data_IF_920743355727
#
_entry.id   IF_920743355727
#
_cell.length_a   1.000
_cell.length_b   1.000
_cell.length_c   1.000
_cell.angle_alpha   90.00
_cell.angle_beta   90.00
_cell.angle_gamma   90.00
#
_symmetry.space_group_name_H-M   'P 1'
#
loop_
_entity.id
_entity.type
_entity.pdbx_description
1 polymer ?
#
# COMPACT_ATOMS: atom_id res chain seq x y z
N UNK A 1 -1.21 -19.79 -2.85
CA UNK A 1 -0.21 -20.24 -2.25
C UNK A 1 0.09 -19.70 -0.85
N UNK A 2 0.63 -18.44 -0.93
CA UNK A 2 0.23 -17.72 1.12
C UNK A 2 -0.23 -18.14 2.21
N UNK A 3 -1.84 -18.31 1.54
CA UNK A 3 -3.15 -19.40 2.58
C UNK A 3 -2.15 -20.80 3.07
N UNK A 4 -1.73 -21.77 1.79
CA UNK A 4 -1.68 -22.70 2.03
C UNK A 4 0.11 -22.77 2.70
N UNK A 5 1.09 -22.34 2.48
CA UNK A 5 2.30 -22.42 2.52
C UNK A 5 2.40 -21.30 3.85
N UNK A 6 1.59 -20.10 3.86
CA UNK A 6 2.20 -19.33 4.88
C UNK A 6 2.96 -18.37 4.66
N UNK A 7 3.89 -18.56 3.41
CA UNK A 7 4.99 -17.93 2.87
C UNK A 7 4.76 -16.73 2.48
N UNK A 8 5.82 -15.96 2.54
CA UNK A 8 5.63 -14.50 1.55
C UNK A 8 5.16 -15.10 0.19
N UNK A 9 4.41 -13.98 -0.37
CA UNK A 9 4.02 -14.25 -2.02
C UNK A 9 3.98 -13.10 -2.73
N UNK A 10 4.36 -12.50 -4.01
CA UNK A 10 4.50 -11.55 -4.66
C UNK A 10 3.82 -12.55 -6.14
N UNK A 11 3.18 -11.26 -6.97
CA UNK A 11 2.91 -11.49 -8.10
C UNK A 11 3.25 -10.72 -9.03
N UNK A 12 3.99 -11.27 -10.04
CA UNK A 12 4.85 -10.57 -11.38
C UNK A 12 3.96 -10.38 -12.17
N UNK A 13 3.40 -9.32 -13.09
CA UNK A 13 2.46 -9.32 -14.07
C UNK A 13 3.58 -9.28 -15.80
N UNK A 14 3.29 -9.46 -16.32
CA UNK A 14 4.11 -10.49 -17.55
C UNK A 14 3.69 -9.18 -19.00
N UNK A 15 2.62 -8.50 -18.92
CA UNK A 15 2.26 -7.64 -20.03
C UNK A 15 1.00 -6.94 -19.96
N UNK A 16 0.38 -6.29 -20.80
CA UNK A 16 0.04 -4.80 -20.67
C UNK A 16 -1.40 -4.66 -20.54
N UNK A 17 -1.90 -6.20 -20.60
CA UNK A 17 -3.57 -6.36 -21.12
C UNK A 17 -4.73 -6.60 -20.28
N UNK A 18 -4.08 -5.45 -19.32
CA UNK A 18 -5.43 -5.22 -18.49
C UNK A 18 -4.87 -3.71 -17.61
N UNK A 19 -3.71 -3.43 -17.86
CA UNK A 19 -3.55 -1.67 -17.10
C UNK A 19 -2.87 -0.85 -17.79
N UNK A 20 -3.23 0.04 -18.42
CA UNK A 20 -2.93 1.05 -19.39
C UNK A 20 -1.55 1.50 -18.71
N UNK A 21 -1.40 1.87 -17.73
CA UNK A 21 -0.42 2.51 -16.78
C UNK A 21 1.27 1.47 -16.77
N UNK A 22 1.53 0.33 -16.87
CA UNK A 22 2.49 -0.24 -17.60
C UNK A 22 2.98 -0.28 -18.94
N UNK A 23 3.60 0.85 -18.83
CA UNK A 23 4.11 1.69 -20.05
C UNK A 23 5.63 1.09 -19.66
N UNK A 24 5.62 0.16 -21.01
CA UNK A 24 7.45 -0.43 -20.90
C UNK A 24 7.77 -1.37 -19.75
N UNK A 25 7.31 -3.09 -20.29
CA UNK A 25 7.96 -4.15 -19.85
C UNK A 25 9.26 -3.86 -20.05
N UNK A 26 10.17 -4.38 -19.29
CA UNK A 26 11.53 -4.55 -19.20
C UNK A 26 11.97 -6.30 -19.13
N UNK A 27 11.58 -7.12 -20.39
CA UNK A 27 11.75 -8.41 -20.26
C UNK A 27 12.71 -9.09 -19.75
N UNK A 28 14.03 -8.53 -20.01
CA UNK A 28 15.24 -8.71 -19.30
C UNK A 28 15.00 -8.51 -17.62
N UNK A 29 14.84 -7.72 -17.36
CA UNK A 29 14.81 -7.58 -15.95
C UNK A 29 13.21 -8.77 -15.49
N UNK A 30 12.46 -8.72 -16.01
CA UNK A 30 11.70 -10.02 -15.67
C UNK A 30 12.11 -10.86 -15.84
N UNK A 31 12.85 -11.53 -16.89
CA UNK A 31 13.65 -13.16 -17.14
C UNK A 31 14.65 -12.62 -15.80
N UNK A 32 15.42 -11.99 -15.81
CA UNK A 32 16.42 -11.99 -14.47
C UNK A 32 15.40 -12.15 -13.38
N UNK A 33 14.63 -11.82 -12.79
CA UNK A 33 14.05 -12.08 -11.60
C UNK A 33 13.30 -13.70 -11.57
N UNK A 34 12.32 -13.97 -12.95
CA UNK A 34 12.24 -15.42 -12.89
C UNK A 34 13.37 -16.34 -12.57
N UNK A 35 14.70 -15.99 -13.40
CA UNK A 35 15.85 -17.05 -13.27
C UNK A 35 16.18 -16.81 -11.36
N UNK A 36 16.43 -15.63 -11.05
CA UNK A 36 16.58 -15.80 -9.64
C UNK A 36 15.66 -16.55 -8.91
N UNK A 37 14.24 -16.01 -8.82
CA UNK A 37 13.66 -17.33 -8.26
C UNK A 37 13.42 -18.85 -8.33
N UNK A 38 13.61 -19.39 -9.69
CA UNK A 38 14.24 -20.09 -10.01
C UNK A 38 15.33 -20.58 -8.78
N UNK A 39 16.58 -19.71 -8.35
CA UNK A 39 17.95 -20.46 -8.10
C UNK A 39 17.71 -20.23 -6.91
N UNK A 40 16.78 -19.76 -6.05
CA UNK A 40 16.47 -19.85 -4.36
C UNK A 40 15.27 -21.11 -4.42
N UNK A 41 14.66 -21.60 -5.60
CA UNK A 41 13.86 -22.65 -5.26
C UNK A 41 12.79 -22.00 -4.43
N UNK A 42 12.38 -21.07 -5.18
CA UNK A 42 10.93 -20.35 -5.12
C UNK A 42 9.55 -21.61 -5.66
N UNK A 43 8.75 -21.47 -5.46
CA UNK A 43 7.25 -21.98 -6.20
C UNK A 43 6.88 -20.80 -6.65
N UNK A 44 6.44 -21.30 -8.22
CA UNK A 44 6.12 -20.20 -8.94
C UNK A 44 4.83 -21.01 -10.05
N UNK A 45 3.93 -20.24 -9.87
CA UNK A 45 2.58 -20.84 -10.71
C UNK A 45 2.38 -19.57 -11.59
N UNK A 46 1.90 -19.64 -13.09
CA UNK A 46 1.88 -18.99 -14.07
C UNK A 46 -0.14 -19.27 -14.64
N UNK A 47 -0.72 -17.85 -14.27
CA UNK A 47 -1.91 -17.84 -15.27
C UNK A 47 -1.88 -17.46 -16.76
N UNK A 48 -2.21 -18.48 -17.12
CA UNK A 48 -2.65 -18.35 -18.81
C UNK A 48 -3.95 -18.03 -19.08
N UNK A 49 -3.63 -16.57 -19.42
CA UNK A 49 -4.89 -16.13 -19.62
C UNK A 49 -4.08 -14.78 -20.41
N UNK A 50 -5.08 -14.25 -21.60
CA UNK A 50 -5.47 -13.43 -22.43
C UNK A 50 -6.42 -13.11 -23.48
N UNK A 51 -7.38 -12.24 -22.68
CA UNK A 51 -8.40 -11.76 -23.63
C UNK A 51 -8.36 -10.86 -24.78
N UNK A 52 -7.05 -11.13 -25.20
CA UNK A 52 -7.21 -10.19 -26.67
C UNK A 52 -7.01 -11.39 -27.47
N UNK A 53 -6.57 -12.77 -27.18
CA UNK A 53 -6.66 -13.83 -28.21
C UNK A 53 -7.78 -14.64 -27.64
N UNK A 54 -8.39 -15.32 -29.08
CA UNK A 54 -9.33 -16.05 -29.21
C UNK A 54 -9.05 -17.40 -28.66
N UNK A 55 -10.43 -17.72 -27.92
CA UNK A 55 -10.05 -19.49 -27.01
C UNK A 55 -9.46 -20.46 -28.31
N UNK A 56 -9.69 -20.00 -29.41
CA UNK A 56 -9.80 -21.27 -30.32
C UNK A 56 -7.77 -21.46 -30.72
N UNK A 57 -7.76 -19.75 -30.73
CA UNK A 57 -6.01 -19.75 -30.81
C UNK A 57 -5.32 -20.50 -29.94
N UNK A 58 -5.73 -20.95 -28.41
CA UNK A 58 -5.48 -21.46 -27.38
C UNK A 58 -5.26 -22.77 -26.87
N UNK A 59 -6.16 -23.23 -27.94
CA UNK A 59 -6.81 -24.75 -28.19
C UNK A 59 -6.20 -25.23 -29.09
N UNK A 60 -5.95 -25.10 -30.07
CA UNK A 60 -4.77 -24.87 -31.39
C UNK A 60 -3.17 -25.53 -31.16
N UNK A 61 -2.84 -24.48 -29.76
CA UNK A 61 -1.81 -24.58 -29.21
C UNK A 61 -1.55 -25.52 -28.07
N UNK A 62 -2.64 -26.15 -27.56
CA UNK A 62 -2.70 -26.67 -26.37
C UNK A 62 -2.69 -26.48 -25.30
N UNK A 63 -3.46 -25.20 -25.34
CA UNK A 63 -3.37 -24.33 -23.79
C UNK A 63 -4.59 -23.79 -23.37
N UNK A 64 -4.67 -24.19 -22.22
CA UNK A 64 -6.00 -24.12 -21.50
C UNK A 64 -6.30 -22.52 -21.03
N UNK A 65 -7.12 -21.40 -21.45
CA UNK A 65 -7.52 -20.14 -21.15
C UNK A 65 -7.96 -20.22 -19.77
N UNK A 66 -7.82 -19.30 -18.89
CA UNK A 66 -8.00 -18.86 -17.58
C UNK A 66 -7.56 -19.91 -16.71
N UNK A 67 -6.65 -20.41 -16.94
CA UNK A 67 -5.85 -22.14 -16.38
C UNK A 67 -4.34 -21.65 -15.24
N UNK A 68 -4.44 -22.09 -14.55
CA UNK A 68 -3.01 -22.15 -13.43
C UNK A 68 -2.30 -23.10 -14.21
N UNK A 69 -1.23 -23.15 -14.33
CA UNK A 69 0.16 -23.75 -14.82
C UNK A 69 1.18 -23.54 -13.80
N UNK A 70 2.36 -24.81 -13.25
CA UNK A 70 3.27 -24.46 -12.66
C UNK A 70 4.16 -24.07 -13.56
N UNK A 71 5.13 -23.54 -12.95
CA UNK A 71 6.10 -23.04 -13.56
C UNK A 71 7.21 -23.62 -12.83
N UNK A 72 8.10 -25.04 -13.60
CA UNK A 72 8.95 -25.64 -12.81
C UNK A 72 10.59 -25.49 -12.93
N UNK A 73 10.77 -24.99 -14.49
CA UNK A 73 12.42 -24.58 -14.52
C UNK A 73 12.38 -23.56 -15.63
N UNK A 74 13.25 -22.90 -15.66
CA UNK A 74 13.71 -21.90 -16.48
C UNK A 74 15.32 -21.82 -16.96
N UNK A 75 15.14 -21.79 -18.03
CA UNK A 75 16.87 -21.98 -18.72
C UNK A 75 17.47 -20.71 -20.04
N UNK A 76 18.45 -20.54 -19.51
CA UNK A 76 18.87 -19.51 -20.81
C UNK A 76 20.09 -20.30 -20.96
N UNK A 77 20.11 -20.46 -22.76
CA UNK A 77 21.22 -21.33 -23.01
C UNK A 77 21.63 -21.27 -24.47
N UNK A 78 22.59 -21.01 -25.00
CA UNK A 78 22.34 -21.28 -26.63
C UNK A 78 21.44 -20.36 -27.10
N UNK A 79 21.21 -18.76 -26.55
CA UNK A 79 20.61 -17.88 -27.10
C UNK A 79 19.24 -17.79 -26.82
N UNK A 80 18.64 -18.84 -26.36
CA UNK A 80 17.71 -19.41 -25.90
C UNK A 80 16.70 -19.28 -24.57
N UNK A 81 15.87 -18.85 -24.44
CA UNK A 81 14.79 -18.59 -23.01
C UNK A 81 13.90 -19.58 -22.71
N UNK A 82 13.94 -20.21 -22.59
CA UNK A 82 12.94 -21.74 -21.99
C UNK A 82 12.45 -21.76 -20.68
N UNK A 83 11.10 -21.59 -20.82
CA UNK A 83 9.98 -22.44 -19.76
C UNK A 83 9.98 -23.57 -19.69
N UNK A 84 10.05 -24.31 -18.70
CA UNK A 84 9.30 -25.86 -17.92
C UNK A 84 7.79 -25.35 -17.44
N UNK A 85 7.03 -25.41 -17.83
CA UNK A 85 5.86 -25.76 -17.39
C UNK A 85 4.96 -27.08 -17.18
N UNK A 86 4.25 -27.04 -16.37
CA UNK A 86 3.31 -28.28 -16.05
C UNK A 86 1.71 -27.84 -15.75
N UNK A 87 0.86 -28.85 -16.70
CA UNK A 87 -0.62 -28.46 -16.51
C UNK A 87 -0.85 -29.20 -15.15
N UNK A 88 -1.68 -28.90 -14.35
CA UNK A 88 -1.86 -30.11 -12.73
C UNK A 88 -3.01 -30.82 -13.52
N UNK A 89 -3.60 -30.38 -14.34
CA UNK A 89 -4.42 -31.76 -15.06
C UNK A 89 -4.03 -32.81 -16.17
N UNK A 90 -2.83 -32.52 -16.62
CA UNK A 90 -1.96 -33.35 -17.47
C UNK A 90 -2.79 -33.54 -18.34
N UNK A 91 -2.52 -34.67 -19.65
CA UNK A 91 -3.19 -35.52 -20.09
C UNK A 91 -3.00 -34.63 -21.46
N UNK A 92 -4.25 -34.30 -22.61
CA UNK A 92 -3.92 -34.01 -23.98
C UNK A 92 -3.62 -32.42 -24.40
N UNK A 93 -3.91 -31.73 -23.47
CA UNK A 93 -3.44 -30.19 -23.21
C UNK A 93 -2.06 -30.18 -23.02
N UNK A 94 -0.93 -30.47 -23.80
CA UNK A 94 0.10 -29.87 -23.93
C UNK A 94 0.65 -28.75 -25.15
N UNK A 95 1.82 -28.05 -24.96
CA UNK A 95 1.91 -26.74 -25.91
C UNK A 95 2.76 -27.77 -26.97
N UNK A 96 2.10 -26.71 -28.04
CA UNK A 96 2.07 -27.60 -29.33
C UNK A 96 2.99 -27.04 -30.41
N UNK A 97 3.25 -25.51 -29.84
CA UNK A 97 4.59 -24.96 -30.85
C UNK A 97 5.87 -25.17 -30.86
N UNK A 98 6.64 -23.97 -30.91
CA UNK A 98 7.98 -24.10 -30.51
C UNK A 98 8.14 -24.22 -29.43
N UNK A 99 9.69 -25.56 -29.37
CA UNK A 99 10.32 -26.55 -28.56
C UNK A 99 9.17 -27.05 -27.65
N UNK A 100 7.84 -27.77 -28.20
CA UNK A 100 6.98 -28.41 -27.95
C UNK A 100 7.61 -29.43 -28.10
N UNK A 101 7.45 -31.16 -27.13
CA UNK A 101 7.98 -32.17 -27.19
C UNK A 101 8.18 -32.96 -28.73
N UNK A 102 7.71 -32.76 -29.49
CA UNK A 102 8.04 -32.98 -30.85
C UNK A 102 8.45 -31.82 -31.75
N UNK A 103 9.31 -30.64 -31.51
CA UNK A 103 9.38 -29.68 -32.29
C UNK A 103 10.85 -29.45 -33.06
N UNK A 104 10.75 -29.59 -34.13
CA UNK A 104 12.32 -29.75 -35.20
C UNK A 104 13.46 -29.09 -34.43
N UNK A 105 12.92 -28.00 -33.90
CA UNK A 105 13.73 -26.93 -33.29
C UNK A 105 14.77 -28.49 -31.99
N UNK A 106 14.52 -28.99 -31.51
CA UNK A 106 15.49 -29.86 -30.56
C UNK A 106 16.40 -30.30 -31.23
N UNK A 107 15.85 -30.96 -32.75
CA UNK A 107 16.99 -31.41 -33.88
C UNK A 107 18.02 -30.58 -34.33
N UNK A 108 18.10 -29.21 -34.21
CA UNK A 108 19.30 -28.15 -34.62
C UNK A 108 19.96 -28.33 -33.20
N UNK A 109 19.42 -28.14 -31.98
CA UNK A 109 19.73 -27.80 -30.85
C UNK A 109 20.46 -29.23 -29.76
N UNK A 110 20.71 -29.97 -30.68
CA UNK A 110 21.26 -31.90 -29.72
C UNK A 110 21.63 -31.66 -28.42
N UNK A 111 22.27 -30.41 -27.98
CA UNK A 111 22.93 -29.96 -26.69
C UNK A 111 21.68 -29.88 -25.68
N UNK A 112 20.95 -28.61 -25.65
CA UNK A 112 19.74 -28.25 -25.39
C UNK A 112 18.99 -29.62 -24.79
N UNK A 113 18.68 -30.17 -26.23
CA UNK A 113 17.35 -30.96 -25.97
C UNK A 113 18.15 -32.47 -25.21
N UNK A 114 19.11 -33.16 -25.22
CA UNK A 114 20.00 -34.07 -23.85
C UNK A 114 19.79 -33.36 -22.60
N UNK A 115 20.10 -31.83 -22.34
CA UNK A 115 19.86 -31.65 -20.75
C UNK A 115 18.21 -31.37 -20.86
N UNK A 116 17.61 -31.02 -21.24
CA UNK A 116 16.44 -30.40 -20.75
C UNK A 116 15.23 -31.59 -21.40
N UNK A 117 15.21 -32.28 -21.80
CA UNK A 117 14.81 -33.52 -21.76
C UNK A 117 14.99 -35.07 -21.31
N UNK A 118 16.05 -34.82 -20.72
CA UNK A 118 17.04 -35.91 -19.96
C UNK A 118 16.01 -36.79 -19.26
N UNK A 119 14.68 -36.21 -18.96
CA UNK A 119 14.03 -37.67 -17.74
C UNK A 119 12.80 -38.12 -18.81
N UNK A 120 12.69 -39.31 -18.52
CA UNK A 120 12.20 -40.13 -19.34
C UNK A 120 10.04 -40.04 -19.10
N UNK A 121 9.75 -38.86 -19.88
CA UNK A 121 8.44 -37.97 -19.46
C UNK A 121 7.57 -38.87 -19.95
N UNK A 122 6.19 -38.60 -19.19
CA UNK A 122 5.04 -39.87 -20.14
C UNK A 122 4.38 -38.43 -20.68
N UNK A 123 4.21 -38.83 -22.11
CA UNK A 123 3.07 -37.71 -22.86
C UNK A 123 1.66 -37.23 -21.78
N UNK A 124 1.78 -37.41 -20.62
CA UNK A 124 0.19 -37.90 -20.03
C UNK A 124 0.49 -36.86 -18.47
N UNK A 125 1.76 -36.67 -18.60
CA UNK A 125 2.60 -35.67 -17.17
C UNK A 125 2.23 -33.89 -17.28
N UNK A 126 2.13 -33.82 -18.50
CA UNK A 126 1.33 -32.06 -18.79
C UNK A 126 2.55 -31.71 -18.85
N UNK A 127 3.64 -31.71 -18.79
CA UNK A 127 4.68 -31.27 -18.96
C UNK A 127 5.30 -30.64 -20.22
N UNK A 128 5.86 -29.28 -20.58
CA UNK A 128 6.46 -29.03 -21.44
C UNK A 128 7.44 -27.55 -21.30
N UNK A 129 8.40 -27.62 -22.41
CA UNK A 129 9.27 -26.29 -22.47
C UNK A 129 8.63 -25.18 -23.34
N UNK A 130 8.43 -24.16 -23.29
CA UNK A 130 8.19 -23.28 -24.01
C UNK A 130 9.04 -21.97 -24.05
N UNK A 131 9.30 -20.97 -25.26
CA UNK A 131 9.98 -20.03 -25.96
C UNK A 131 9.55 -19.25 -24.41
N UNK A 132 10.45 -18.04 -23.96
CA UNK A 132 9.90 -16.96 -22.61
C UNK A 132 8.93 -15.48 -23.69
N UNK A 133 9.28 -15.63 -25.32
CA UNK A 133 8.37 -14.75 -26.29
C UNK A 133 7.13 -14.91 -26.16
N UNK A 134 6.39 -16.46 -26.69
CA UNK A 134 5.45 -17.06 -26.47
C UNK A 134 4.80 -16.94 -24.78
N UNK A 135 5.63 -17.82 -23.84
CA UNK A 135 5.00 -17.27 -22.17
C UNK A 135 4.80 -15.61 -22.44
N UNK A 136 5.20 -14.75 -22.50
CA UNK A 136 4.44 -13.24 -22.55
C UNK A 136 3.39 -13.04 -23.10
N UNK A 137 3.24 -13.90 -24.42
CA UNK A 137 2.13 -13.47 -24.75
C UNK A 137 0.56 -14.58 -24.83
N UNK A 138 0.78 -15.49 -24.04
CA UNK A 138 -0.61 -16.38 -23.36
C UNK A 138 -0.69 -16.40 -21.92
N UNK A 139 0.19 -15.72 -21.69
CA UNK A 139 0.32 -15.75 -19.63
C UNK A 139 0.17 -14.40 -19.32
N UNK A 140 -0.42 -13.86 -18.08
CA UNK A 140 -0.81 -12.85 -17.10
C UNK A 140 -0.21 -12.33 -16.82
N UNK A 141 0.26 -13.65 -15.58
CA UNK A 141 1.19 -13.15 -14.61
C UNK A 141 1.88 -14.13 -14.00
N UNK A 142 2.62 -14.11 -13.04
CA UNK A 142 3.34 -14.89 -12.32
C UNK A 142 3.45 -14.77 -11.11
N UNK A 143 2.72 -16.32 -10.01
CA UNK A 143 2.79 -15.82 -8.57
C UNK A 143 4.27 -16.70 -7.98
N UNK A 144 4.91 -16.16 -7.51
CA UNK A 144 6.14 -16.42 -6.88
C UNK A 144 5.63 -16.71 -5.04
N UNK A 145 5.85 -17.66 -4.58
CA UNK A 145 6.24 -18.05 -3.07
C UNK A 145 7.12 -18.18 -2.75
N UNK A 146 8.10 -17.57 -2.15
CA UNK A 146 9.17 -17.22 -1.16
C UNK A 146 9.47 -18.54 -0.19
N UNK A 147 9.49 -19.91 -0.70
CA UNK A 147 9.52 -21.19 0.54
C UNK A 147 11.74 -20.55 0.80
N UNK A 148 11.50 -20.84 1.92
CA UNK A 148 13.03 -20.26 2.69
C UNK A 148 12.44 -20.93 3.94
N UNK A 149 13.26 -22.54 3.73
CA UNK A 149 13.15 -23.25 5.10
C UNK A 149 14.04 -23.37 5.95
N UNK A 150 15.47 -22.54 5.26
CA UNK A 150 16.84 -22.16 6.27
C UNK A 150 16.61 -20.79 7.13
N UNK A 151 15.63 -20.13 6.72
CA UNK A 151 14.73 -18.82 7.87
C UNK A 151 14.34 -19.22 8.80
N UNK A 152 14.87 -18.15 9.59
CA UNK A 152 13.83 -17.57 10.81
C UNK A 152 12.83 -16.89 10.65
N UNK A 153 11.72 -17.64 11.53
CA UNK A 153 10.56 -16.88 11.17
C UNK A 153 9.71 -16.54 12.44
N UNK A 154 9.17 -15.09 12.71
CA UNK A 154 8.04 -14.57 13.67
C UNK A 154 6.78 -14.40 13.07
N UNK A 155 5.93 -14.96 13.54
CA UNK A 155 4.37 -14.76 13.59
C UNK A 155 3.78 -13.69 14.31
N UNK A 156 3.29 -13.06 14.78
CA UNK A 156 2.47 -12.62 16.00
C UNK A 156 0.99 -12.08 15.25
N UNK A 157 0.12 -12.04 16.07
CA UNK A 157 -1.33 -11.58 15.76
C UNK A 157 -2.22 -10.68 17.10
N UNK A 158 -2.14 -9.47 16.26
CA UNK A 158 -2.96 -8.64 17.34
C UNK A 158 -4.08 -7.74 16.38
N UNK A 159 -5.27 -6.91 17.10
CA UNK A 159 -5.28 -6.35 16.94
C UNK A 159 -3.96 -4.63 16.86
N UNK A 160 -4.21 -4.52 15.96
CA UNK A 160 -3.28 -3.31 15.21
C UNK A 160 -3.74 -1.95 15.91
N UNK A 161 -4.66 -1.38 15.68
CA UNK A 161 -5.75 -0.20 15.65
C UNK A 161 -6.66 -0.59 16.86
N UNK A 162 -7.39 0.14 17.74
CA UNK A 162 -8.12 0.73 18.81
C UNK A 162 -9.52 0.41 17.94
N UNK A 163 -10.47 -0.33 18.78
CA UNK A 163 -11.84 -0.76 18.33
C UNK A 163 -12.30 0.40 17.93
N UNK A 164 -12.79 0.31 16.58
CA UNK A 164 -13.88 1.39 16.19
C UNK A 164 -14.88 1.00 16.39
N UNK A 165 -15.36 1.52 17.83
CA UNK A 165 -16.59 1.70 18.38
C UNK A 165 -17.46 1.58 17.76
N UNK A 166 -18.35 0.30 17.10
CA UNK A 166 -19.66 0.56 16.49
C UNK A 166 -20.49 1.19 17.54
N UNK A 167 -20.61 2.02 17.31
CA UNK A 167 -22.02 2.74 18.25
C UNK A 167 -23.39 2.32 17.79
N UNK A 168 -23.29 0.75 18.24
CA UNK A 168 -24.74 0.27 18.37
C UNK A 168 -25.64 1.67 18.81
N UNK A 169 -26.47 2.28 18.47
CA UNK A 169 -27.39 3.19 18.94
C UNK A 169 -28.02 2.72 20.03
N UNK A 170 -27.58 2.49 21.24
CA UNK A 170 -28.39 2.84 22.14
C UNK A 170 -29.52 3.67 22.32
N UNK A 171 -30.49 3.30 21.50
CA UNK A 171 -32.13 4.01 21.72
C UNK A 171 -32.62 2.69 22.75
N UNK A 172 -32.14 2.97 23.89
CA UNK A 172 -32.91 2.54 24.77
C UNK A 172 -34.46 2.89 24.56
N UNK A 173 -35.26 2.25 24.79
CA UNK A 173 -37.04 1.98 24.85
C UNK A 173 -36.88 2.35 25.99
N UNK A 174 -37.20 3.65 26.87
CA UNK A 174 -37.79 3.83 28.01
C UNK A 174 -39.02 4.68 27.58
N UNK A 175 -40.27 3.35 27.92
CA UNK A 175 -41.31 4.12 28.01
C UNK A 175 -41.55 4.70 29.30
N UNK A 176 -42.05 5.29 29.63
CA UNK A 176 -42.35 6.06 30.53
C UNK A 176 -43.51 5.57 31.43
N UNK A 177 -42.76 5.96 32.42
CA UNK A 177 -44.45 6.31 33.52
C UNK A 177 -43.85 6.64 34.57
N UNK A 178 -44.96 7.42 34.82
CA UNK A 178 -44.70 8.66 36.29
C UNK A 178 -43.99 9.09 37.48
N UNK A 179 -43.94 10.31 37.18
CA UNK A 179 -44.59 11.34 38.70
C UNK A 179 -43.19 11.75 39.68
N UNK A 180 -43.60 13.18 40.06
CA UNK A 180 -42.20 13.36 40.94
C UNK A 180 -42.23 13.39 42.40
N UNK A 181 -41.47 13.22 43.36
CA UNK A 181 -41.19 13.53 44.59
C UNK A 181 -39.67 14.22 45.09
N UNK A 182 -40.08 15.75 45.59
CA UNK A 182 -38.79 16.47 46.01
C UNK A 182 -38.36 15.82 47.24
N UNK A 183 -37.01 15.92 47.54
CA UNK A 183 -36.52 16.14 48.90
C UNK A 183 -34.67 16.87 48.79
N UNK A 184 -34.42 17.86 48.85
CA UNK A 184 -33.51 18.26 49.78
C UNK A 184 -32.27 17.80 50.21
N UNK A 185 -30.61 18.77 49.68
CA UNK A 185 -29.32 18.68 50.29
C UNK A 185 -28.37 17.54 50.35
N UNK A 186 -27.18 18.14 49.36
CA UNK A 186 -26.18 18.32 50.13
C UNK A 186 -25.61 19.17 48.78
N UNK A 187 -24.45 20.03 49.49
CA UNK A 187 -23.41 21.02 48.50
C UNK A 187 -22.46 20.61 47.32
N UNK A 188 -21.69 21.12 46.28
CA UNK A 188 -21.37 20.42 45.55
C UNK A 188 -19.31 20.56 45.62
N UNK A 189 -19.30 19.46 45.66
CA UNK A 189 -17.41 19.06 46.12
C UNK A 189 -17.20 19.76 44.57
N UNK A 190 -16.20 20.24 44.23
CA UNK A 190 -15.54 21.24 42.98
C UNK A 190 -14.65 19.81 42.42
N UNK A 191 -14.90 18.70 42.07
CA UNK A 191 -14.27 17.97 41.28
C UNK A 191 -13.53 18.90 39.88
N UNK A 192 -12.36 19.32 40.05
CA UNK A 192 -11.49 19.66 39.07
C UNK A 192 -11.55 18.23 38.01
N UNK A 193 -11.99 18.45 36.44
CA UNK A 193 -11.93 17.52 35.69
C UNK A 193 -10.60 17.56 35.11
N UNK A 194 -9.21 16.53 35.92
CA UNK A 194 -8.36 16.37 35.09
C UNK A 194 -8.83 15.29 33.97
N UNK A 195 -8.57 16.09 32.50
CA UNK A 195 -9.42 15.37 31.56
C UNK A 195 -8.43 14.76 31.04
N UNK A 196 -7.88 13.10 31.64
CA UNK A 196 -7.63 11.74 31.38
C UNK A 196 -7.94 11.66 29.87
N UNK A 197 -7.43 12.45 29.07
CA UNK A 197 -7.63 11.90 27.26
C UNK A 197 -7.07 10.80 27.19
N UNK A 198 -8.18 9.85 26.80
CA UNK A 198 -8.15 8.22 26.67
C UNK A 198 -7.52 8.05 25.32
N UNK A 199 -6.01 8.18 24.98
CA UNK A 199 -5.20 8.47 24.14
C UNK A 199 -5.58 6.98 23.35
N UNK A 200 -6.10 7.44 22.18
CA UNK A 200 -5.78 5.43 21.30
C UNK A 200 -4.27 5.31 21.05
N UNK A 201 -3.98 4.28 21.22
CA UNK A 201 -2.77 3.39 20.99
C UNK A 201 -2.87 2.29 19.90
N UNK A 202 -2.15 2.07 18.42
CA UNK A 202 -1.74 1.33 18.13
C UNK A 202 -0.26 0.17 18.23
N UNK A 203 -0.56 -0.84 17.93
CA UNK A 203 -0.05 -2.06 17.92
C UNK A 203 1.01 -1.96 16.92
N UNK A 204 2.53 -1.85 17.19
CA UNK A 204 3.77 -1.96 16.52
C UNK A 204 4.83 -2.48 16.65
N UNK A 205 6.04 -3.41 16.27
CA UNK A 205 6.83 -3.74 16.89
C UNK A 205 8.05 -3.17 16.71
N UNK A 206 9.25 -3.23 17.68
CA UNK A 206 10.76 -3.15 18.00
C UNK A 206 11.14 -4.23 17.46
N UNK A 207 11.67 -4.19 16.25
CA UNK A 207 12.94 -4.93 15.40
C UNK A 207 14.51 -4.45 15.58
N UNK A 208 15.14 -5.59 16.46
CA UNK A 208 16.83 -5.22 16.60
C UNK A 208 17.50 -6.67 16.03
N UNK A 209 18.19 -5.82 15.36
CA UNK A 209 19.72 -6.66 14.06
C UNK A 209 20.51 -6.52 14.93
N UNK A 210 21.24 -7.41 15.04
CA UNK A 210 22.72 -7.80 15.17
C UNK A 210 23.66 -7.42 13.91
N UNK A 211 23.43 -7.78 12.82
CA UNK A 211 23.86 -8.37 11.59
C UNK A 211 22.75 -7.68 10.51
N UNK A 212 23.87 -7.70 9.36
CA UNK A 212 23.03 -7.28 7.72
C UNK A 212 21.87 -8.57 7.36
N UNK A 213 20.76 -7.98 7.71
CA UNK A 213 19.49 -9.38 7.50
C UNK A 213 18.84 -8.90 6.33
N UNK A 214 19.29 -9.63 5.19
CA UNK A 214 17.83 -9.80 4.15
C UNK A 214 16.35 -10.64 5.27
N UNK A 215 15.56 -9.74 4.58
CA UNK A 215 14.15 -9.56 5.23
C UNK A 215 13.24 -9.98 4.32
N UNK A 216 11.76 -10.89 4.80
CA UNK A 216 10.54 -9.99 4.06
C UNK A 216 9.79 -9.86 5.26
N UNK A 217 9.25 -9.49 4.95
CA UNK A 217 7.55 -8.85 5.69
C UNK A 217 6.15 -8.91 5.25
N UNK A 218 5.41 -9.40 5.80
CA UNK A 218 3.83 -9.96 5.41
C UNK A 218 3.13 -9.54 6.37
N UNK A 219 2.09 -8.67 6.27
CA UNK A 219 1.11 -8.45 6.81
C UNK A 219 -0.30 -8.82 6.40
N UNK A 220 -0.56 -9.83 6.85
CA UNK A 220 -2.00 -10.53 6.76
C UNK A 220 -3.11 -9.73 7.39
N UNK A 221 -4.17 -9.90 6.85
CA UNK A 221 -6.11 -9.92 7.55
C UNK A 221 -6.55 -10.37 7.20
N UNK A 222 -6.64 -11.19 8.84
CA UNK A 222 -7.69 -12.26 9.40
C UNK A 222 -9.15 -11.77 8.57
N UNK A 223 -9.65 -13.16 7.80
CA UNK A 223 -10.90 -12.82 7.47
C UNK A 223 -11.70 -14.08 7.87
N UNK A 224 -13.27 -13.12 8.41
CA UNK A 224 -13.95 -14.15 8.45
C UNK A 224 -14.00 -15.38 7.70
N UNK A 225 -14.62 -16.90 8.28
CA UNK A 225 -14.53 -17.85 7.34
C UNK A 225 -15.48 -18.02 5.57
N UNK A 226 -16.18 -17.42 5.89
CA UNK A 226 -17.27 -17.14 5.02
C UNK A 226 -17.77 -16.40 3.61
N UNK A 227 -15.94 -15.09 3.42
CA UNK A 227 -16.06 -14.91 1.90
C UNK A 227 -15.24 -15.36 0.50
N UNK A 228 -15.83 -16.24 -0.14
CA UNK A 228 -15.34 -16.38 -1.43
C UNK A 228 -15.56 -15.18 -2.01
N UNK A 229 -13.85 -14.45 -2.17
CA UNK A 229 -12.86 -13.69 -3.03
C UNK A 229 -13.68 -12.13 -2.91
N UNK A 230 -13.37 -11.23 -1.84
CA UNK A 230 -13.88 -10.05 -2.09
C UNK A 230 -12.36 -9.39 -1.76
N UNK A 231 -12.37 -8.22 -2.26
CA UNK A 231 -10.91 -7.45 -2.39
C UNK A 231 -11.42 -6.36 -1.26
N UNK A 232 -10.21 -6.56 -0.13
CA UNK A 232 -10.23 -5.99 1.29
C UNK A 232 -10.76 -4.26 0.70
N UNK A 233 -11.84 -3.67 1.30
CA UNK A 233 -12.36 -2.54 1.08
C UNK A 233 -10.99 -1.48 2.38
N UNK A 234 -10.36 -2.41 2.82
CA UNK A 234 -9.20 -1.55 3.69
C UNK A 234 -8.16 -1.56 2.72
N UNK A 235 -7.29 -0.64 2.54
CA UNK A 235 -5.96 -0.47 2.38
C UNK A 235 -5.09 -1.12 3.32
N UNK A 236 -4.27 -2.12 3.30
CA UNK A 236 -3.27 -2.14 4.43
C UNK A 236 -1.43 -1.55 3.19
N UNK A 237 -0.96 -1.28 4.34
CA UNK A 237 0.67 -0.97 4.45
C UNK A 237 1.39 -1.11 5.24
N UNK A 238 2.72 -2.11 5.04
CA UNK A 238 3.74 -2.25 6.34
C UNK A 238 5.06 -1.27 5.69
N UNK A 239 5.46 -1.01 6.80
CA UNK A 239 6.70 -0.56 6.54
C UNK A 239 7.48 -0.43 8.05
N UNK A 240 8.83 -0.59 7.61
CA UNK A 240 9.86 -0.38 8.94
C UNK A 240 10.37 0.58 8.49
N UNK A 241 10.71 1.58 9.82
CA UNK A 241 10.83 2.99 9.89
C UNK A 241 12.19 3.17 10.65
N UNK A 242 13.01 4.28 10.97
CA UNK A 242 14.40 4.36 12.31
C UNK A 242 13.35 5.41 12.85
N UNK A 243 13.14 5.37 13.85
CA UNK A 243 12.53 6.78 14.45
C UNK A 243 13.35 6.80 15.79
N UNK A 244 12.96 7.97 16.46
CA UNK A 244 13.56 8.07 18.12
C UNK A 244 11.93 8.49 18.55
N UNK A 245 12.61 7.36 20.09
CA UNK A 245 11.57 7.39 21.04
C UNK A 245 11.90 8.78 21.93
N UNK A 246 11.41 10.05 20.95
CA UNK A 246 10.65 11.09 21.99
C UNK A 246 9.66 11.35 22.12
N UNK A 247 9.06 12.06 23.03
CA UNK A 247 7.53 12.41 23.39
C UNK A 247 6.72 12.63 22.51
N UNK A 248 7.53 13.15 21.44
CA UNK A 248 7.00 13.32 19.98
C UNK A 248 6.39 12.27 18.89
N UNK A 249 7.97 11.27 19.10
CA UNK A 249 7.85 10.09 18.23
C UNK A 249 8.09 10.69 16.77
N UNK A 250 9.44 10.70 16.34
CA UNK A 250 10.16 11.22 15.37
C UNK A 250 10.71 10.56 14.38
N UNK A 251 9.86 10.09 12.86
CA UNK A 251 10.34 9.19 12.19
C UNK A 251 12.03 9.97 10.89
N UNK A 252 12.91 9.33 11.31
CA UNK A 252 13.83 9.95 10.46
C UNK A 252 14.12 8.96 9.34
N UNK A 253 13.75 8.13 8.85
CA UNK A 253 13.89 6.98 7.63
C UNK A 253 12.70 5.94 7.61
N UNK A 254 12.65 5.70 6.06
CA UNK A 254 11.42 4.27 5.84
C UNK A 254 13.08 3.73 4.84
N UNK A 255 13.62 2.44 5.54
CA UNK A 255 14.00 1.97 4.70
C UNK A 255 13.35 0.42 3.70
N UNK A 256 12.09 0.13 4.49
CA UNK A 256 11.69 -0.94 3.63
C UNK A 256 10.25 -0.04 3.92
N UNK A 257 9.39 -0.36 2.40
CA UNK A 257 7.64 -0.30 2.92
C UNK A 257 7.10 -0.97 1.35
N UNK A 258 5.69 -1.41 1.99
CA UNK A 258 5.15 -2.01 1.20
C UNK A 258 4.09 -1.22 0.31
N UNK A 259 4.18 -1.48 -1.08
CA UNK A 259 3.18 -0.58 -1.95
C UNK A 259 1.81 -0.89 -0.86
N UNK A 260 0.60 -0.06 -0.59
CA UNK A 260 -0.22 0.48 -0.35
C UNK A 260 -1.50 -0.49 -1.32
N UNK A 261 -2.39 -1.75 -0.48
CA UNK A 261 -3.31 -1.79 -1.69
C UNK A 261 -3.80 -2.48 -1.01
N UNK A 262 -5.69 -2.62 -1.54
CA UNK A 262 -6.61 -3.36 -0.86
C UNK A 262 -6.76 -4.74 -1.23
N UNK A 263 -5.50 -5.83 -0.72
CA UNK A 263 -5.48 -7.21 -0.91
C UNK A 263 -5.97 -7.56 0.74
N UNK A 264 -5.69 -8.90 0.56
CA UNK A 264 -5.93 -10.01 1.62
C UNK A 264 -4.25 -9.96 2.80
N UNK A 265 -3.35 -9.51 1.97
CA UNK A 265 -2.16 -8.80 2.87
C UNK A 265 -1.38 -8.34 1.71
N UNK A 266 -0.33 -7.72 2.41
CA UNK A 266 0.51 -6.67 1.94
C UNK A 266 1.91 -7.09 2.20
N UNK A 267 3.20 -7.28 1.51
CA UNK A 267 4.23 -7.75 1.41
C UNK A 267 5.08 -7.20 0.89
N UNK A 268 6.58 -7.00 1.90
CA UNK A 268 7.80 -6.07 0.90
C UNK A 268 9.04 -6.74 1.49
N UNK A 269 10.12 -6.42 1.19
CA UNK A 269 11.41 -7.08 1.34
C UNK A 269 12.13 -6.26 1.32
N UNK A 270 13.42 -7.02 1.64
CA UNK A 270 14.94 -5.86 1.27
C UNK A 270 15.96 -6.16 2.35
N UNK A 271 17.21 -5.57 2.60
CA UNK A 271 18.10 -5.61 3.23
C UNK A 271 18.27 -4.85 4.47
N UNK A 272 18.23 -4.93 6.03
CA UNK A 272 18.56 -3.88 7.12
C UNK A 272 20.16 -4.68 7.55
N UNK A 273 20.64 -3.29 7.85
CA UNK A 273 21.81 -3.05 8.56
C UNK A 273 21.74 -3.08 9.95
N UNK A 274 22.43 -3.37 11.17
CA UNK A 274 22.74 -3.89 11.97
C UNK A 274 21.72 -2.50 12.97
N UNK A 275 20.86 -2.56 13.58
CA UNK A 275 19.94 -1.37 14.19
C UNK A 275 18.93 -1.71 14.90
N UNK A 276 18.24 -0.45 15.58
CA UNK A 276 16.99 -0.70 16.26
C UNK A 276 15.87 0.12 15.17
N UNK A 277 14.91 -0.56 14.94
CA UNK A 277 14.18 -0.20 13.91
C UNK A 277 12.08 -0.48 14.65
N UNK A 278 11.21 0.15 13.58
CA UNK A 278 10.13 0.20 14.09
C UNK A 278 9.61 -0.59 12.73
N UNK A 279 8.45 -1.62 13.23
CA UNK A 279 7.87 -1.85 12.12
C UNK A 279 6.40 -1.27 12.63
N UNK A 280 5.94 -0.79 11.35
CA UNK A 280 4.46 -0.07 11.60
C UNK A 280 3.57 -0.80 10.87
N UNK A 281 2.50 -1.54 11.48
CA UNK A 281 1.05 -2.05 10.02
C UNK A 281 0.30 -0.77 10.24
N UNK A 282 0.03 -0.43 9.21
CA UNK A 282 -0.60 0.47 8.48
C UNK A 282 -2.03 0.32 7.92
N UNK A 283 -2.70 0.90 8.69
CA UNK A 283 -4.27 1.15 7.96
C UNK A 283 -5.03 2.05 7.24
N UNK A 284 -5.28 1.81 6.18
CA UNK A 284 -5.97 3.12 5.56
C UNK A 284 -7.42 2.89 5.39
N UNK A 285 -8.16 4.04 5.74
CA UNK A 285 -9.80 4.01 6.00
C UNK A 285 -10.37 2.86 6.68
N UNK A 286 -10.00 3.27 8.46
CA UNK A 286 -10.58 1.84 9.29
C UNK A 286 -11.98 2.83 9.78
N UNK A 287 -12.86 3.81 9.16
CA UNK A 287 -14.04 3.77 9.91
C UNK A 287 -14.90 3.42 8.78
N UNK A 288 -14.61 2.88 7.67
CA UNK A 288 -15.72 1.73 7.22
C UNK A 288 -16.38 0.92 7.89
N UNK A 289 -17.75 1.30 7.99
CA UNK A 289 -18.75 0.91 9.16
C UNK A 289 -18.93 -0.48 9.05
N UNK A 290 -18.38 -1.17 8.07
CA UNK A 290 -18.39 -2.62 7.51
C UNK A 290 -16.86 -3.77 8.12
N UNK A 291 -16.32 -3.19 8.75
CA UNK A 291 -14.85 -3.82 9.61
C UNK A 291 -15.69 -4.96 10.62
N UNK A 292 -15.54 -6.07 9.73
CA UNK A 292 -16.22 -7.43 10.45
C UNK A 292 -15.37 -8.26 11.42
N UNK A 293 -13.28 -7.81 11.49
CA UNK A 293 -12.09 -7.84 12.28
C UNK A 293 -11.25 -7.31 11.86
N UNK A 294 -10.66 -6.77 13.21
CA UNK A 294 -9.21 -5.53 13.15
C UNK A 294 -7.97 -6.60 13.17
N UNK A 295 -8.42 -7.79 13.67
CA UNK A 295 -7.07 -8.84 13.61
C UNK A 295 -6.80 -9.05 12.63
N UNK A 296 -4.89 -8.74 13.01
CA UNK A 296 -4.06 -8.91 11.59
C UNK A 296 -3.15 -9.97 12.18
N UNK A 297 -2.07 -10.42 11.50
CA UNK A 297 -0.76 -11.73 11.53
C UNK A 297 -0.04 -10.36 10.92
N UNK A 298 1.35 -10.37 11.60
CA UNK A 298 2.59 -9.75 11.03
C UNK A 298 3.37 -11.19 10.80
N UNK A 299 4.01 -11.70 9.73
CA UNK A 299 5.18 -12.71 9.35
C UNK A 299 6.47 -11.70 9.25
N UNK A 300 7.52 -12.18 9.82
CA UNK A 300 8.92 -11.54 9.74
C UNK A 300 9.48 -12.90 8.86
N UNK A 301 9.94 -12.56 7.98
CA UNK A 301 11.08 -13.89 7.47
C UNK A 301 12.27 -13.36 7.64
N UNK A 302 13.43 -13.94 8.00
CA UNK A 302 14.60 -13.87 8.11
C UNK A 302 15.91 -14.63 7.86
N UNK A 303 17.09 -14.22 7.17
CA UNK A 303 18.15 -14.84 6.85
C UNK A 303 18.86 -14.85 8.15
N UNK A 304 18.83 -13.97 9.43
CA UNK A 304 19.69 -14.54 10.38
C UNK A 304 18.55 -14.29 11.59
N UNK A 305 18.80 -14.47 12.92
CA UNK A 305 18.38 -14.49 13.94
C UNK A 305 17.96 -12.85 14.32
N UNK A 306 16.84 -13.04 14.65
CA UNK A 306 16.06 -11.37 14.96
C UNK A 306 15.58 -11.13 16.29
N UNK A 307 15.61 -10.19 16.93
CA UNK A 307 14.56 -9.90 17.91
C UNK A 307 13.15 -9.04 17.57
N UNK A 308 12.05 -9.49 17.92
CA UNK A 308 10.71 -8.60 17.97
C UNK A 308 9.78 -8.39 19.11
N UNK A 309 10.08 -7.42 19.20
CA UNK A 309 9.15 -7.27 20.58
C UNK A 309 8.14 -6.33 20.22
N UNK A 310 6.72 -6.88 20.58
CA UNK A 310 5.46 -5.78 20.32
C UNK A 310 5.34 -5.18 21.07
N UNK A 311 5.24 -3.57 20.67
CA UNK A 311 5.24 -2.21 21.44
C UNK A 311 3.67 -1.78 21.32
N UNK A 312 3.18 -0.48 22.13
CA UNK A 312 2.05 0.03 21.72
C UNK A 312 2.21 1.71 21.35
N UNK A 313 2.00 2.44 20.35
CA UNK A 313 2.56 3.69 19.82
C UNK A 313 1.13 4.38 20.03
N UNK A 314 1.15 5.99 20.21
CA UNK A 314 0.05 6.63 19.72
C UNK A 314 -0.24 6.61 18.71
N UNK A 315 -1.75 6.68 17.78
CA UNK A 315 -1.99 6.55 16.61
C UNK A 315 -1.38 7.89 15.96
N UNK A 316 -1.44 8.69 16.33
CA UNK A 316 -0.75 9.89 16.17
C UNK A 316 0.66 9.63 15.36
N UNK A 317 1.07 8.92 15.85
CA UNK A 317 2.43 8.08 14.78
C UNK A 317 2.06 8.41 13.19
N UNK A 318 0.49 7.82 12.80
CA UNK A 318 0.27 7.57 11.67
C UNK A 318 0.38 9.10 11.02
N UNK A 319 -0.33 10.51 11.66
CA UNK A 319 0.29 11.47 10.43
C UNK A 319 1.64 11.76 10.30
N UNK A 320 2.80 11.39 11.53
CA UNK A 320 4.24 11.44 10.87
C UNK A 320 4.94 10.73 9.98
N UNK A 321 4.07 9.52 10.08
CA UNK A 321 4.58 8.69 8.59
C UNK A 321 4.09 8.95 7.89
N UNK A 322 2.84 9.26 7.36
CA UNK A 322 2.34 9.91 6.00
C UNK A 322 3.19 11.55 6.03
N UNK A 323 3.49 12.60 6.58
CA UNK A 323 4.17 13.14 6.63
C UNK A 323 5.77 12.70 5.94
N UNK A 324 6.61 12.28 7.06
CA UNK A 324 7.95 11.35 5.99
C UNK A 324 7.60 10.45 4.28
N UNK A 325 6.54 10.32 4.66
CA UNK A 325 6.00 9.55 3.67
C UNK A 325 6.64 10.70 2.04
N UNK A 326 4.93 11.47 2.33
CA UNK A 326 5.54 12.80 1.45
C UNK A 326 6.80 13.30 1.56
N UNK A 327 7.47 13.95 2.49
CA UNK A 327 8.80 14.28 1.96
C UNK A 327 9.58 13.28 1.29
N UNK A 328 9.84 12.31 1.52
CA UNK A 328 10.81 11.34 1.38
C UNK A 328 10.55 10.70 -0.01
N UNK A 329 9.32 10.58 -0.67
CA UNK A 329 8.54 9.91 -1.75
C UNK A 329 7.61 10.95 -2.72
N UNK A 330 7.01 12.13 -2.00
CA UNK A 330 6.15 12.46 -2.98
C UNK A 330 7.00 13.62 -3.71
N UNK A 331 6.11 14.12 -5.01
CA UNK A 331 7.08 15.23 -6.14
C UNK A 331 6.57 16.04 -5.61
N UNK A 332 7.28 16.88 -5.69
CA UNK A 332 7.03 18.56 -5.57
C UNK A 332 6.22 18.86 -6.62
N UNK A 333 5.01 19.40 -6.40
CA UNK A 333 4.50 20.45 -7.56
C UNK A 333 4.71 22.18 -7.96
N UNK A 334 5.25 21.91 -9.33
CA UNK A 334 5.47 23.27 -9.40
C UNK A 334 4.06 24.10 -9.72
N UNK A 335 3.48 25.04 -9.32
CA UNK A 335 2.25 25.43 -9.84
C UNK A 335 2.71 26.18 -11.12
N UNK A 336 1.60 25.39 -11.98
CA UNK A 336 1.88 25.97 -13.13
C UNK A 336 1.11 28.16 -13.72
N UNK A 337 0.60 28.46 -12.82
CA UNK A 337 0.47 30.16 -12.89
C UNK A 337 1.76 30.49 -13.00
N UNK A 338 3.29 30.00 -12.55
CA UNK A 338 4.30 30.80 -12.65
C UNK A 338 4.78 31.10 -14.12
N UNK A 339 4.07 30.27 -15.82
CA UNK A 339 4.36 30.93 -16.31
C UNK A 339 3.82 32.00 -17.22
N UNK A 340 2.97 32.58 -16.16
CA UNK A 340 2.29 33.58 -17.17
C UNK A 340 2.34 34.61 -15.96
N UNK A 341 2.87 34.87 -15.11
CA UNK A 341 3.12 35.97 -14.42
C UNK A 341 4.20 36.95 -15.14
N UNK A 342 3.93 38.02 -15.35
CA UNK A 342 4.98 39.07 -15.34
C UNK A 342 6.38 38.99 -14.82
N UNK A 343 7.47 39.14 -15.36
CA UNK A 343 9.20 38.80 -14.57
C UNK A 343 9.24 39.40 -13.85
N UNK A 344 8.55 40.53 -13.41
CA UNK A 344 8.85 40.89 -11.56
C UNK A 344 7.71 40.51 -10.59
N UNK A 345 7.21 39.61 -11.16
CA UNK A 345 6.41 38.79 -9.69
C UNK A 345 6.92 37.54 -10.17
N UNK A 346 8.09 36.78 -10.36
CA UNK A 346 8.84 35.36 -10.96
C UNK A 346 8.87 35.35 -9.25
N UNK A 347 9.13 36.44 -8.05
CA UNK A 347 10.03 36.90 -6.56
C UNK A 347 8.94 35.38 -5.92
N UNK A 348 7.78 35.37 -6.23
CA UNK A 348 6.88 34.98 -5.35
C UNK A 348 6.90 33.36 -4.55
N UNK A 349 8.11 32.84 -5.44
CA UNK A 349 8.25 31.17 -4.82
C UNK A 349 8.69 30.78 -3.63
N UNK A 350 8.79 31.78 -2.28
CA UNK A 350 10.27 31.91 -1.09
C UNK A 350 9.26 31.01 -0.12
N UNK A 351 9.40 30.07 0.23
CA UNK A 351 9.04 29.34 1.07
C UNK A 351 7.59 28.44 1.34
N UNK A 352 6.61 28.51 0.25
CA UNK A 352 6.07 27.38 0.22
C UNK A 352 6.56 25.87 -0.84
N UNK A 353 6.56 24.60 -0.29
CA UNK A 353 6.35 23.36 -1.15
C UNK A 353 5.11 22.86 -0.81
N UNK A 354 4.54 21.99 -2.26
CA UNK A 354 3.30 21.13 -1.85
C UNK A 354 4.10 20.10 -3.00
N UNK A 355 3.62 18.84 -1.79
CA UNK A 355 3.99 17.62 -2.16
C UNK A 355 2.77 16.28 -2.44
N UNK A 356 2.79 15.83 -3.79
CA UNK A 356 2.09 14.99 -4.31
C UNK A 356 2.77 13.61 -3.94
N UNK A 357 1.99 12.90 -3.36
CA UNK A 357 2.57 11.25 -3.22
C UNK A 357 1.26 10.43 -4.00
N UNK A 358 1.76 9.86 -5.28
CA UNK A 358 0.81 9.08 -6.41
C UNK A 358 1.71 8.24 -6.58
N UNK A 359 2.72 8.33 -6.93
CA UNK A 359 4.11 7.08 -7.96
C UNK A 359 3.90 6.17 -6.17
N UNK A 360 3.94 4.79 -6.91
CA UNK A 360 3.81 3.72 -6.06
C UNK A 360 2.89 3.68 -4.98
N UNK A 361 2.25 4.73 -5.30
CA UNK A 361 1.44 4.99 -4.00
C UNK A 361 -0.68 4.48 -4.83
N UNK A 362 -1.14 3.33 -4.10
CA UNK A 362 -2.42 3.20 -4.65
C UNK A 362 -3.35 4.45 -4.28
N UNK A 363 -3.82 5.54 -4.54
CA UNK A 363 -4.48 7.04 -3.44
C UNK A 363 -3.60 8.08 -4.07
N UNK A 364 -3.99 8.84 -2.80
CA UNK A 364 -2.94 10.45 -2.85
C UNK A 364 -3.47 11.10 -1.52
N UNK A 365 -1.84 11.41 -1.17
CA UNK A 365 -1.70 12.02 -0.33
C UNK A 365 -1.07 13.41 -0.35
N UNK A 366 -1.85 14.26 -0.05
CA UNK A 366 -1.18 16.11 -0.56
C UNK A 366 -0.92 16.42 0.94
N UNK A 367 0.64 17.06 0.83
CA UNK A 367 1.07 17.69 1.95
C UNK A 367 1.55 19.22 1.46
N UNK A 368 1.04 19.97 2.55
CA UNK A 368 2.24 21.56 1.81
C UNK A 368 3.03 21.86 3.63
N UNK A 369 3.81 22.81 3.05
CA UNK A 369 5.03 22.78 3.81
C UNK A 369 4.55 24.49 3.55
N UNK A 370 4.07 25.47 4.63
CA UNK A 370 4.47 26.78 4.79
C UNK A 370 5.56 26.85 5.35
N UNK A 371 6.88 27.46 4.75
CA UNK A 371 8.09 27.95 5.10
C UNK A 371 8.10 29.33 5.44
N UNK A 372 7.18 29.77 5.36
CA UNK A 372 7.12 31.46 5.73
C UNK A 372 7.39 32.06 7.10
N UNK A 373 7.69 32.73 7.33
CA UNK A 373 7.50 33.24 8.87
C UNK A 373 6.67 34.07 9.36
N UNK A 374 5.86 35.21 8.04
CA UNK A 374 5.08 36.01 8.70
C UNK A 374 3.54 35.79 7.68
N UNK A 375 3.17 34.76 6.98
CA UNK A 375 1.89 35.02 6.32
C UNK A 375 1.45 33.66 6.33
N UNK A 376 -0.02 33.50 6.64
CA UNK A 376 -0.62 32.10 6.24
C UNK A 376 -0.90 31.80 4.61
N UNK A 377 -0.84 30.50 4.69
CA UNK A 377 -1.19 30.14 3.31
C UNK A 377 -2.68 30.04 3.42
N UNK A 378 -3.56 30.10 2.54
CA UNK A 378 -4.89 30.17 2.46
C UNK A 378 -5.03 29.22 1.05
N UNK A 379 -4.98 28.03 1.34
CA UNK A 379 -5.14 26.90 0.46
C UNK A 379 -6.33 26.27 -0.08
N UNK A 380 -6.86 25.99 -1.06
CA UNK A 380 -7.84 25.54 -1.89
C UNK A 380 -7.81 24.37 -2.88
N UNK A 381 -8.33 23.19 -2.60
CA UNK A 381 -8.33 21.83 -3.00
C UNK A 381 -9.64 21.44 -3.64
N UNK A 382 -9.72 21.13 -4.84
CA UNK A 382 -11.14 20.57 -5.28
C UNK A 382 -11.02 19.09 -5.95
N UNK A 383 -11.75 18.19 -6.05
CA UNK A 383 -11.28 16.91 -6.43
C UNK A 383 -12.89 16.01 -7.18
N UNK A 384 -13.56 16.92 -8.00
CA UNK A 384 -14.81 16.53 -8.62
C UNK A 384 -15.06 15.66 -9.71
N UNK A 385 -13.55 15.85 -10.09
CA UNK A 385 -13.53 14.68 -11.22
C UNK A 385 -13.30 13.01 -10.71
N UNK A 386 -12.99 13.25 -9.05
CA UNK A 386 -12.49 11.92 -8.63
C UNK A 386 -13.32 10.77 -8.73
N UNK A 387 -13.45 9.66 -8.95
CA UNK A 387 -14.67 8.34 -8.93
C UNK A 387 -13.81 7.18 -7.98
N UNK A 388 -15.05 6.70 -7.64
CA UNK A 388 -14.93 5.38 -6.75
C UNK A 388 -13.65 6.06 -5.60
N UNK A 389 -14.16 6.90 -4.93
CA UNK A 389 -12.95 7.21 -3.74
C UNK A 389 -13.28 7.69 -2.48
N UNK A 390 -12.68 6.96 -1.55
CA UNK A 390 -12.77 7.81 -0.54
C UNK A 390 -12.14 8.93 0.01
N UNK A 391 -12.40 10.14 0.20
CA UNK A 391 -11.95 11.18 0.76
C UNK A 391 -11.40 11.17 2.27
N UNK A 392 -10.13 11.56 3.17
CA UNK A 392 -10.28 11.43 4.75
C UNK A 392 -11.14 12.96 5.52
N UNK A 393 -11.89 13.73 4.74
CA UNK A 393 -12.63 14.88 5.03
C UNK A 393 -13.49 15.21 4.72
N UNK A 394 -14.27 13.90 4.30
CA UNK A 394 -15.98 13.79 4.19
C UNK A 394 -16.09 13.63 2.40
N UNK A 395 -17.50 13.65 1.81
CA UNK A 395 -17.59 13.27 0.93
C UNK A 395 -17.86 15.01 -0.07
N UNK A 396 -17.46 15.97 0.53
CA UNK A 396 -17.13 17.54 -0.23
C UNK A 396 -15.50 17.29 -1.13
N UNK A 397 -16.18 17.54 -2.24
CA UNK A 397 -15.06 17.63 -3.05
C UNK A 397 -14.33 18.69 -3.22
N UNK A 398 -14.27 19.47 -2.32
CA UNK A 398 -13.71 21.51 -2.03
C UNK A 398 -13.03 21.29 -0.81
N UNK A 399 -12.22 21.29 -0.52
CA UNK A 399 -11.69 21.88 0.59
C UNK A 399 -10.81 22.35 0.83
N UNK A 400 -11.10 23.82 2.23
CA UNK A 400 -10.28 25.20 2.22
C UNK A 400 -9.52 24.74 3.77
N UNK A 401 -8.23 25.47 3.57
CA UNK A 401 -7.40 25.17 4.39
C UNK A 401 -6.24 26.35 4.99
N UNK A 402 -6.37 27.18 5.73
CA UNK A 402 -5.35 28.06 6.43
C UNK A 402 -4.02 27.86 7.07
N UNK A 403 -3.39 27.27 6.71
CA UNK A 403 -1.76 26.84 6.95
C UNK A 403 -0.84 28.08 7.51
N UNK A 404 -0.46 27.96 8.95
CA UNK A 404 0.00 28.42 9.75
C UNK A 404 1.32 29.27 9.09
N UNK A 405 2.21 30.01 9.28
CA UNK A 405 3.55 30.22 8.96
C UNK A 405 4.32 29.19 10.23
N UNK A 406 5.42 28.75 9.10
CA UNK A 406 6.19 27.69 9.81
C UNK A 406 5.33 26.33 10.23
N UNK A 407 4.51 25.94 9.21
CA UNK A 407 4.14 24.99 9.61
C UNK A 407 3.74 23.98 8.09
N UNK A 408 3.50 22.49 8.47
CA UNK A 408 2.86 21.92 7.16
C UNK A 408 1.69 21.36 7.77
N UNK A 409 0.63 20.66 6.72
CA UNK A 409 -0.17 20.27 6.69
C UNK A 409 -1.10 19.20 5.94
N UNK A 410 -1.29 18.18 6.12
CA UNK A 410 -1.89 17.01 5.07
C UNK A 410 -3.48 17.57 5.23
N UNK A 411 -3.46 17.45 3.63
CA UNK A 411 -4.62 18.73 2.94
C UNK A 411 -5.73 17.63 3.31
N UNK A 412 -5.03 16.61 2.42
CA UNK A 412 -6.24 15.28 1.95
C UNK A 412 -5.37 13.97 1.72
N UNK A 413 -6.26 13.16 1.89
CA UNK A 413 -5.48 11.60 1.64
C UNK A 413 -7.07 10.96 0.69
N UNK A 414 -6.33 10.90 -0.30
CA UNK A 414 -7.49 9.68 -1.01
C UNK A 414 -6.94 8.58 -1.32
N UNK A 415 -7.83 7.90 -1.12
CA UNK A 415 -8.35 6.45 -1.23
C UNK A 415 -9.29 5.55 -2.25
N UNK A 416 -8.71 4.56 -2.60
CA UNK A 416 -9.66 3.61 -3.55
C UNK A 416 -11.06 3.22 -2.73
N UNK A 417 -12.38 3.08 -3.24
CA UNK A 417 -13.00 3.05 -2.07
C UNK A 417 -13.88 1.39 -2.49
N UNK A 418 -13.76 0.96 -4.20
CA UNK A 418 -14.13 -0.40 -4.11
C UNK A 418 -12.99 -0.61 -5.01
N UNK A 419 -12.36 -1.43 -4.63
CA UNK A 419 -11.34 -2.60 -5.28
C UNK A 419 -11.62 -2.91 -6.91
N UNK A 420 -12.61 -3.60 -6.80
CA UNK A 420 -13.28 -4.13 -8.22
C UNK A 420 -13.52 -2.77 -9.29
N UNK A 421 -13.73 -2.01 -9.13
CA UNK A 421 -14.41 -1.00 -10.14
C UNK A 421 -13.04 0.15 -10.61
N UNK A 422 -12.73 0.61 -11.71
CA UNK A 422 -11.91 1.92 -11.98
C UNK A 422 -11.72 3.03 -11.09
N UNK A 423 -10.47 3.43 -10.59
CA UNK A 423 -10.42 4.17 -9.59
C UNK A 423 -9.48 5.40 -10.17
N UNK A 424 -10.29 6.64 -10.05
CA UNK A 424 -9.77 8.03 -10.85
C UNK A 424 -9.34 8.65 -10.07
N UNK A 425 -8.32 9.33 -10.25
CA UNK A 425 -8.11 10.47 -8.98
C UNK A 425 -7.85 12.21 -10.40
N UNK A 426 -8.83 12.68 -9.91
CA UNK A 426 -9.09 14.08 -10.83
C UNK A 426 -9.08 15.04 -9.57
N UNK A 427 -8.12 15.95 -9.60
CA UNK A 427 -7.90 17.17 -8.44
C UNK A 427 -7.43 18.20 -9.25
N UNK A 428 -7.41 19.61 -8.60
CA UNK A 428 -6.92 20.84 -8.82
C UNK A 428 -6.68 21.43 -7.22
N UNK A 429 -6.15 22.61 -7.42
CA UNK A 429 -5.80 23.26 -6.50
C UNK A 429 -5.26 24.56 -6.40
N UNK A 430 -5.30 25.54 -5.59
CA UNK A 430 -5.15 27.37 -5.68
C UNK A 430 -4.63 27.61 -4.04
N UNK A 431 -3.02 28.90 -4.19
CA UNK A 431 -3.36 29.05 -2.81
C UNK A 431 -3.41 30.90 -2.86
N UNK A 432 -3.62 31.52 -1.63
CA UNK A 432 -2.79 32.68 -1.52
C UNK A 432 -2.45 32.86 -0.25
N UNK A 433 -1.54 33.98 -0.30
CA UNK A 433 -0.94 34.49 0.97
C UNK A 433 -1.81 35.52 1.59
N UNK A 434 -2.00 35.05 2.84
CA UNK A 434 -2.79 36.25 3.98
C UNK A 434 -2.08 36.88 5.11
N UNK A 435 -2.68 37.39 5.85
CA UNK A 435 -2.57 38.19 6.96
C UNK A 435 -3.38 37.75 8.03
N UNK A 436 -4.37 37.43 7.35
CA UNK A 436 -5.53 37.07 8.07
C UNK A 436 -5.19 35.17 8.47
N UNK A 437 -5.45 34.52 9.78
CA UNK A 437 -5.76 33.34 9.71
C UNK A 437 -6.99 32.84 9.14
N UNK A 438 -7.85 33.23 9.17
CA UNK A 438 -9.58 32.77 8.41
C UNK A 438 -9.85 33.61 7.04
N UNK A 439 -10.32 31.94 6.49
CA UNK A 439 -10.63 31.95 4.92
C UNK A 439 -12.41 32.39 5.07
N UNK A 440 -12.70 33.50 3.85
CA UNK A 440 -13.68 34.39 3.85
C UNK A 440 -14.47 33.31 2.50
N UNK A 441 -15.26 32.72 3.10
CA UNK A 441 -16.05 31.95 1.96
C UNK A 441 -17.06 32.39 1.14
N UNK A 442 -16.72 32.82 -0.19
CA UNK A 442 -17.43 33.74 -0.71
C UNK A 442 -19.01 33.60 -1.08
N UNK A 443 -19.78 31.92 -0.90
CA UNK A 443 -20.86 32.10 -0.47
C UNK A 443 -21.92 32.30 0.00
N UNK A 444 -21.38 32.52 1.55
CA UNK A 444 -21.55 32.82 2.45
C UNK A 444 -21.17 33.48 3.97
N UNK A 445 -20.30 34.07 3.46
CA UNK A 445 -19.49 34.99 4.12
C UNK A 445 -18.90 34.77 5.31
N UNK A 446 -18.84 33.16 5.96
CA UNK A 446 -18.57 32.84 7.16
C UNK A 446 -16.91 32.43 6.95
N UNK A 447 -16.17 33.14 7.98
CA UNK A 447 -14.77 32.88 8.46
C UNK A 447 -14.68 31.71 8.98
N UNK A 448 -13.73 30.48 8.20
CA UNK A 448 -13.23 29.38 8.90
C UNK A 448 -11.75 29.24 8.76
N UNK A 449 -11.17 28.54 9.53
CA UNK A 449 -9.75 28.22 9.58
C UNK A 449 -9.16 27.00 8.54
N UNK A 450 -10.41 26.38 8.49
CA UNK A 450 -10.38 24.94 7.88
C UNK A 450 -12.23 24.72 7.61
N UNK A 451 -12.14 24.00 6.60
CA UNK A 451 -13.65 24.13 5.97
C UNK A 451 -13.34 22.80 5.02
N UNK A 452 -13.96 21.38 4.98
CA UNK A 452 -14.87 20.81 6.79
C UNK A 452 -13.89 21.37 7.85
N UNK A 453 -14.31 21.23 9.24
CA UNK A 453 -13.70 21.52 10.32
C UNK A 453 -12.85 20.52 10.40
N UNK A 454 -11.55 20.69 11.32
CA UNK A 454 -10.53 20.17 11.51
C UNK A 454 -10.74 20.15 13.22
N UNK A 455 -10.71 19.41 13.76
CA UNK A 455 -11.03 19.16 14.86
C UNK A 455 -9.10 19.60 15.97
N UNK A 456 -9.01 20.88 15.98
CA UNK A 456 -7.68 20.81 16.18
C UNK A 456 -7.34 20.75 17.59
N UNK A 457 -8.14 20.38 18.62
CA UNK A 457 -8.12 19.73 19.64
C UNK A 457 -7.13 18.19 19.95
N UNK A 458 -7.90 17.78 18.27
CA UNK A 458 -7.73 16.21 18.68
C UNK A 458 -6.28 16.35 17.83
N UNK A 459 -5.06 15.66 18.48
CA UNK A 459 -3.85 15.30 18.04
C UNK A 459 -3.83 13.96 17.62
N UNK A 460 -4.80 13.66 17.56
CA UNK A 460 -4.72 12.13 16.53
C UNK A 460 -5.08 12.66 15.20
N UNK A 461 -6.34 13.45 14.77
CA UNK A 461 -6.24 14.17 13.55
C UNK A 461 -5.02 13.95 12.58
N UNK A 462 -5.03 13.44 11.36
CA UNK A 462 -3.79 13.33 10.41
C UNK A 462 -4.14 14.79 9.85
N UNK A 463 -5.14 15.66 9.77
CA UNK A 463 -5.02 16.79 9.18
C UNK A 463 -4.62 18.27 10.08
N UNK A 464 -4.66 17.80 11.42
CA UNK A 464 -3.82 19.09 12.13
C UNK A 464 -2.47 19.41 11.75
N UNK A 465 -2.16 20.96 11.67
CA UNK A 465 -1.29 21.68 11.01
C UNK A 465 0.21 21.37 12.01
N UNK A 466 0.96 20.85 11.73
CA UNK A 466 2.24 20.54 12.44
C UNK A 466 3.33 21.49 12.19
N UNK A 467 4.22 21.91 13.30
CA UNK A 467 4.79 23.18 13.30
C UNK A 467 6.13 22.20 12.46
N UNK A 468 6.92 23.09 11.72
CA UNK A 468 8.16 22.64 11.07
C UNK A 468 8.94 23.28 12.13
N UNK A 469 10.14 22.45 12.83
CA UNK A 469 10.97 22.81 13.54
C UNK A 469 12.24 23.05 13.39
N UNK A 470 13.16 24.03 13.85
CA UNK A 470 14.26 25.15 13.09
C UNK A 470 15.09 23.83 13.07
N UNK A 471 15.44 22.56 13.52
CA UNK A 471 16.25 21.57 13.53
C UNK A 471 16.30 20.96 12.16
N UNK A 472 14.92 20.68 11.68
CA UNK A 472 14.25 20.35 10.13
C UNK A 472 14.23 20.77 8.87
N UNK A 473 15.26 21.98 9.07
CA UNK A 473 15.31 22.76 7.64
C UNK A 473 17.11 22.61 7.41
N UNK A 474 17.58 21.45 8.47
CA UNK A 474 18.86 21.32 7.62
C UNK A 474 19.40 19.84 7.22
N UNK A 475 18.23 19.01 7.79
CA UNK A 475 18.93 17.46 8.10
C UNK A 475 17.53 16.81 7.30
N UNK A 476 16.50 17.18 6.77
CA UNK A 476 15.19 16.72 5.77
C UNK A 476 15.68 16.80 4.38
#
# INVERSE_FOLDING_TARGET
LATVTGSPCETVILGRFNNPDVKNVNYDKLWGKLLHSRDRGFLMCAMCSNNSIDKEEFENLGLLNIHAYSLQDIKEANGHRLLRLRNPWGGTYRWLGDWSDDSPLWLTNPELRSELLREKRSKKDGVFWMPFSSFIKYFECVDICKLRPDWYEVRDSANFYPEISTIKNQKQHQKGSSSPTVSEHSEPIKATPSITTNKKLMQAYYLTLTNITELDITLYRKISKNLRIQRSEVSLCVAIVSMEQTPVYRIYSIPIISNRGQHKFVSTDGYLEPGTYVILPLLFNPDNKQLDTTEFTIAVHSSRSIDLKRISLPIRIHREFLIKLCLFFGEQVTTSNSKHLPKNQQQQEDGITIYELKKFWDGLVLLVENKRQTKYVHFHFRCTLTQNALISRQENHELYDSIPPLHRQIIVTISRKNASHSFTIGHDFQYILSNDSHIKHSQNGKKYDHYPRINMDNDEDIHVPQQISARGIQHD
#
